data_IF_267403167794
#
_entry.id   IF_267403167794
#
_cell.length_a   1.000
_cell.length_b   1.000
_cell.length_c   1.000
_cell.angle_alpha   90.00
_cell.angle_beta   90.00
_cell.angle_gamma   90.00
#
_symmetry.space_group_name_H-M   'P 1'
#
loop_
_entity.id
_entity.type
_entity.pdbx_description
1 polymer ?
2 non-polymer ?
3 non-polymer ?
4 non-polymer ?
5 non-polymer ?
6 water ?
#
# COMPACT_ATOMS: atom_id res chain seq x y z
N UNK A 1 -19.82 -13.36 6.51
CA UNK A 1 -18.63 -12.51 6.62
C UNK A 1 -17.86 -12.44 5.33
N UNK A 2 -17.63 -11.23 4.86
CA UNK A 2 -16.94 -11.03 3.60
C UNK A 2 -15.44 -11.00 3.81
N UNK A 3 -14.70 -11.17 2.72
CA UNK A 3 -13.26 -11.33 2.78
C UNK A 3 -12.55 -10.09 2.25
N UNK A 4 -11.46 -9.72 2.92
CA UNK A 4 -10.62 -8.59 2.56
C UNK A 4 -9.22 -9.09 2.20
N UNK A 5 -8.64 -8.53 1.15
CA UNK A 5 -7.24 -8.75 0.80
C UNK A 5 -6.59 -7.42 0.49
N UNK A 6 -5.38 -7.22 0.99
CA UNK A 6 -4.58 -6.09 0.57
C UNK A 6 -3.11 -6.40 0.80
N UNK A 7 -2.26 -5.79 -0.04
CA UNK A 7 -0.84 -6.00 0.04
C UNK A 7 -0.08 -4.69 0.06
N UNK A 8 1.18 -4.79 0.50
CA UNK A 8 2.11 -3.67 0.51
C UNK A 8 3.47 -4.20 0.08
N UNK A 9 4.17 -3.45 -0.78
CA UNK A 9 5.47 -3.86 -1.29
C UNK A 9 6.56 -3.58 -0.27
N UNK A 10 7.45 -4.56 0.03
CA UNK A 10 8.67 -4.30 0.78
C UNK A 10 9.76 -3.64 -0.09
N UNK A 11 9.38 -2.59 -0.81
CA UNK A 11 10.29 -1.84 -1.65
C UNK A 11 10.94 -0.66 -0.93
N UNK A 12 10.96 -0.69 0.39
CA UNK A 12 11.26 0.48 1.20
C UNK A 12 10.50 0.36 2.50
N UNK A 13 10.66 1.38 3.35
CA UNK A 13 9.94 1.44 4.61
C UNK A 13 8.65 2.23 4.38
N UNK A 14 7.53 1.72 4.90
CA UNK A 14 6.25 2.34 4.58
C UNK A 14 6.23 3.79 5.08
N UNK A 15 5.48 4.62 4.37
CA UNK A 15 5.37 6.04 4.64
C UNK A 15 4.06 6.37 5.35
N UNK A 16 3.95 7.63 5.79
CA UNK A 16 2.68 8.11 6.33
C UNK A 16 1.62 8.08 5.25
N UNK A 17 2.01 8.22 3.98
CA UNK A 17 1.06 8.01 2.90
C UNK A 17 0.49 6.61 2.87
N UNK A 18 1.36 5.59 2.96
CA UNK A 18 0.87 4.22 3.04
C UNK A 18 0.02 4.01 4.28
N UNK A 19 0.39 4.66 5.38
CA UNK A 19 -0.36 4.50 6.62
C UNK A 19 -1.75 5.13 6.49
N UNK A 20 -1.81 6.39 6.06
CA UNK A 20 -3.10 7.08 5.98
C UNK A 20 -4.00 6.45 4.92
N UNK A 21 -3.43 6.07 3.77
CA UNK A 21 -4.26 5.57 2.69
C UNK A 21 -4.70 4.11 2.81
N UNK A 22 -4.03 3.33 3.65
CA UNK A 22 -4.27 1.89 3.60
C UNK A 22 -4.13 1.24 4.95
N UNK A 23 -2.89 1.19 5.47
CA UNK A 23 -2.60 0.39 6.64
C UNK A 23 -3.47 0.77 7.84
N UNK A 24 -3.68 2.07 8.05
CA UNK A 24 -4.52 2.52 9.16
C UNK A 24 -5.90 1.89 9.10
N UNK A 25 -6.46 1.76 7.90
CA UNK A 25 -7.79 1.18 7.80
C UNK A 25 -7.76 -0.34 7.94
N UNK A 26 -6.62 -0.99 7.66
CA UNK A 26 -6.51 -2.43 7.88
C UNK A 26 -6.85 -2.74 9.34
N UNK A 27 -6.39 -1.89 10.25
CA UNK A 27 -6.49 -2.16 11.69
C UNK A 27 -7.93 -2.17 12.16
N UNK A 28 -8.80 -1.35 11.56
CA UNK A 28 -10.22 -1.46 11.92
C UNK A 28 -10.89 -2.61 11.19
N UNK A 29 -10.56 -2.79 9.91
CA UNK A 29 -11.26 -3.78 9.10
C UNK A 29 -11.02 -5.21 9.56
N UNK A 30 -9.95 -5.48 10.31
CA UNK A 30 -9.67 -6.85 10.73
C UNK A 30 -10.76 -7.40 11.65
N UNK A 31 -11.50 -6.52 12.33
CA UNK A 31 -12.52 -7.00 13.25
C UNK A 31 -13.85 -7.24 12.59
N UNK A 32 -14.06 -6.70 11.38
CA UNK A 32 -15.32 -6.82 10.68
C UNK A 32 -15.32 -7.85 9.55
N UNK A 33 -14.14 -8.30 9.10
CA UNK A 33 -14.02 -9.12 7.90
C UNK A 33 -12.99 -10.22 8.11
N UNK A 34 -13.04 -11.23 7.24
CA UNK A 34 -11.94 -12.17 7.10
C UNK A 34 -10.86 -11.49 6.27
N UNK A 35 -9.69 -11.30 6.86
CA UNK A 35 -8.67 -10.40 6.31
C UNK A 35 -7.41 -11.16 5.98
N UNK A 36 -6.88 -10.91 4.79
CA UNK A 36 -5.55 -11.34 4.40
C UNK A 36 -4.74 -10.09 4.13
N UNK A 37 -3.58 -9.97 4.77
CA UNK A 37 -2.69 -8.85 4.51
C UNK A 37 -1.33 -9.41 4.15
N UNK A 38 -0.76 -8.92 3.06
CA UNK A 38 0.33 -9.59 2.39
C UNK A 38 1.53 -8.67 2.24
N UNK A 39 2.71 -9.24 2.37
CA UNK A 39 3.97 -8.58 2.05
C UNK A 39 4.35 -9.06 0.65
N UNK A 40 4.21 -8.19 -0.35
CA UNK A 40 4.24 -8.66 -1.74
C UNK A 40 5.66 -8.47 -2.26
N UNK A 41 6.55 -9.36 -1.82
CA UNK A 41 7.95 -9.29 -2.25
C UNK A 41 8.15 -9.66 -3.73
N UNK A 42 7.28 -10.48 -4.33
CA UNK A 42 7.42 -10.71 -5.76
C UNK A 42 7.06 -9.48 -6.58
N UNK A 43 6.18 -8.61 -6.07
CA UNK A 43 5.93 -7.35 -6.75
C UNK A 43 7.11 -6.38 -6.60
N UNK A 44 7.77 -6.41 -5.44
CA UNK A 44 8.85 -5.48 -5.15
C UNK A 44 10.00 -5.62 -6.14
N UNK A 45 10.30 -6.84 -6.58
CA UNK A 45 11.45 -7.04 -7.46
C UNK A 45 11.13 -6.74 -8.92
N UNK A 46 9.92 -6.22 -9.22
CA UNK A 46 9.69 -5.82 -10.60
C UNK A 46 10.60 -4.65 -11.00
N UNK A 47 11.16 -3.93 -10.01
CA UNK A 47 12.31 -3.05 -10.21
C UNK A 47 13.41 -3.51 -9.26
N UNK A 48 14.63 -3.03 -9.53
CA UNK A 48 15.81 -3.49 -8.80
C UNK A 48 15.67 -3.26 -7.31
N UNK A 49 15.91 -4.32 -6.53
CA UNK A 49 16.07 -4.22 -5.08
C UNK A 49 17.40 -4.86 -4.70
N UNK A 50 18.18 -4.18 -3.89
CA UNK A 50 19.38 -4.81 -3.36
C UNK A 50 19.01 -5.97 -2.43
N UNK A 51 19.57 -7.16 -2.64
CA UNK A 51 19.11 -8.34 -1.87
C UNK A 51 19.15 -8.16 -0.36
N UNK A 52 20.22 -7.56 0.18
CA UNK A 52 20.30 -7.37 1.62
C UNK A 52 19.23 -6.40 2.10
N UNK A 53 19.03 -5.30 1.38
CA UNK A 53 17.97 -4.35 1.75
C UNK A 53 16.59 -4.99 1.66
N UNK A 54 16.37 -5.84 0.64
CA UNK A 54 15.05 -6.41 0.45
C UNK A 54 14.73 -7.40 1.58
N UNK A 55 15.67 -8.27 1.92
CA UNK A 55 15.47 -9.18 3.05
C UNK A 55 15.07 -8.40 4.30
N UNK A 56 15.72 -7.26 4.52
CA UNK A 56 15.49 -6.52 5.74
C UNK A 56 14.20 -5.73 5.69
N UNK A 57 13.86 -5.17 4.51
CA UNK A 57 12.58 -4.49 4.34
C UNK A 57 11.40 -5.44 4.54
N UNK A 58 11.57 -6.72 4.18
CA UNK A 58 10.50 -7.71 4.40
C UNK A 58 10.24 -7.90 5.90
N UNK A 59 11.31 -8.08 6.68
CA UNK A 59 11.15 -8.17 8.13
C UNK A 59 10.56 -6.91 8.72
N UNK A 60 11.04 -5.74 8.30
CA UNK A 60 10.56 -4.47 8.85
C UNK A 60 9.09 -4.24 8.56
N UNK A 61 8.63 -4.56 7.35
CA UNK A 61 7.22 -4.37 7.02
C UNK A 61 6.35 -5.31 7.85
N UNK A 62 6.78 -6.57 8.03
CA UNK A 62 6.05 -7.47 8.92
C UNK A 62 5.96 -6.87 10.32
N UNK A 63 7.08 -6.33 10.82
CA UNK A 63 7.07 -5.72 12.14
C UNK A 63 6.14 -4.52 12.20
N UNK A 64 6.06 -3.75 11.10
CA UNK A 64 5.23 -2.55 11.12
C UNK A 64 3.75 -2.87 11.01
N UNK A 65 3.40 -3.90 10.22
CA UNK A 65 2.03 -4.40 10.20
C UNK A 65 1.54 -4.70 11.61
N UNK A 66 2.32 -5.50 12.35
CA UNK A 66 1.93 -5.86 13.71
C UNK A 66 2.08 -4.67 14.68
N UNK A 67 3.08 -3.80 14.46
CA UNK A 67 3.28 -2.67 15.37
C UNK A 67 2.10 -1.71 15.35
N UNK A 68 1.48 -1.50 14.18
CA UNK A 68 0.35 -0.58 14.12
C UNK A 68 -0.96 -1.20 14.59
N UNK A 69 -0.96 -2.46 14.98
CA UNK A 69 -2.10 -3.07 15.62
C UNK A 69 -2.84 -4.17 14.85
N UNK A 70 -2.24 -4.76 13.83
CA UNK A 70 -2.85 -5.91 13.18
C UNK A 70 -2.66 -7.15 14.05
N UNK A 71 -3.76 -7.77 14.46
CA UNK A 71 -3.71 -8.91 15.35
C UNK A 71 -3.57 -10.20 14.53
N UNK A 72 -2.48 -10.95 14.67
CA UNK A 72 -2.32 -12.16 13.84
C UNK A 72 -3.35 -13.24 14.14
N UNK A 73 -4.18 -13.09 15.17
CA UNK A 73 -5.29 -14.01 15.36
C UNK A 73 -6.58 -13.50 14.71
N UNK A 74 -6.63 -12.24 14.30
CA UNK A 74 -7.81 -11.74 13.58
C UNK A 74 -7.57 -11.61 12.07
N UNK A 75 -6.33 -11.61 11.63
CA UNK A 75 -6.01 -11.46 10.22
C UNK A 75 -4.89 -12.42 9.87
N UNK A 76 -4.82 -12.80 8.59
CA UNK A 76 -3.74 -13.64 8.11
C UNK A 76 -2.65 -12.75 7.51
N UNK A 77 -1.46 -12.79 8.10
CA UNK A 77 -0.30 -12.01 7.67
C UNK A 77 0.75 -12.96 7.11
N UNK A 78 1.20 -12.72 5.88
CA UNK A 78 2.11 -13.67 5.24
C UNK A 78 2.87 -12.98 4.13
N UNK A 79 3.94 -13.67 3.67
CA UNK A 79 4.80 -13.19 2.60
C UNK A 79 4.40 -13.86 1.28
N UNK A 80 4.21 -13.05 0.25
CA UNK A 80 3.76 -13.55 -1.05
C UNK A 80 4.58 -14.73 -1.54
N UNK A 81 5.92 -14.58 -1.60
CA UNK A 81 6.73 -15.62 -2.21
C UNK A 81 6.70 -16.95 -1.45
N UNK A 82 6.22 -16.97 -0.21
CA UNK A 82 6.12 -18.22 0.53
C UNK A 82 4.85 -18.98 0.21
N UNK A 83 4.00 -18.45 -0.67
CA UNK A 83 2.79 -19.12 -1.15
C UNK A 83 2.92 -19.31 -2.66
N UNK A 84 3.42 -20.46 -3.12
CA UNK A 84 3.66 -20.63 -4.57
C UNK A 84 2.43 -20.41 -5.44
N UNK A 85 1.22 -20.59 -4.90
CA UNK A 85 0.01 -20.44 -5.69
C UNK A 85 -0.09 -19.06 -6.33
N UNK A 86 0.52 -18.04 -5.75
CA UNK A 86 0.41 -16.70 -6.33
C UNK A 86 1.08 -16.65 -7.69
N UNK A 87 2.30 -17.16 -7.78
CA UNK A 87 2.99 -17.22 -9.07
C UNK A 87 2.26 -18.13 -10.04
N UNK A 88 1.69 -19.23 -9.54
CA UNK A 88 0.96 -20.15 -10.42
C UNK A 88 -0.27 -19.49 -11.00
N UNK A 89 -1.11 -18.86 -10.17
CA UNK A 89 -2.29 -18.17 -10.72
C UNK A 89 -1.89 -16.95 -11.54
N UNK A 90 -0.73 -16.34 -11.25
CA UNK A 90 -0.33 -15.18 -12.04
C UNK A 90 -0.01 -15.58 -13.46
N UNK A 91 0.65 -16.73 -13.64
CA UNK A 91 0.87 -17.22 -14.99
C UNK A 91 -0.45 -17.44 -15.73
N UNK A 92 -1.41 -18.11 -15.08
CA UNK A 92 -2.69 -18.34 -15.74
C UNK A 92 -3.37 -17.03 -16.11
N UNK A 93 -3.34 -16.03 -15.22
CA UNK A 93 -3.96 -14.77 -15.55
C UNK A 93 -3.16 -13.99 -16.58
N UNK A 94 -1.86 -14.25 -16.70
CA UNK A 94 -1.07 -13.63 -17.77
C UNK A 94 -1.54 -14.11 -19.13
N UNK A 95 -2.07 -15.33 -19.20
CA UNK A 95 -2.61 -15.86 -20.45
C UNK A 95 -4.05 -15.37 -20.72
N UNK A 96 -4.67 -14.69 -19.76
CA UNK A 96 -6.01 -14.11 -19.92
C UNK A 96 -5.93 -12.64 -20.31
N UNK A 97 -5.05 -11.86 -19.68
CA UNK A 97 -4.97 -10.43 -19.97
C UNK A 97 -4.33 -10.24 -21.34
N UNK A 98 -4.68 -9.16 -22.03
CA UNK A 98 -4.06 -8.81 -23.29
C UNK A 98 -2.96 -7.79 -23.07
N UNK A 99 -1.96 -7.81 -23.94
CA UNK A 99 -0.83 -6.89 -23.83
C UNK A 99 -1.32 -5.45 -23.85
N UNK A 100 -2.26 -5.13 -24.74
CA UNK A 100 -2.74 -3.77 -24.82
C UNK A 100 -3.31 -3.26 -23.52
N UNK A 101 -3.87 -4.15 -22.70
CA UNK A 101 -4.45 -3.70 -21.44
C UNK A 101 -3.37 -3.35 -20.44
N UNK A 102 -2.27 -4.11 -20.44
CA UNK A 102 -1.16 -3.84 -19.53
C UNK A 102 -0.43 -2.55 -19.90
N UNK A 103 -0.34 -2.26 -21.20
CA UNK A 103 0.41 -1.09 -21.64
C UNK A 103 -0.33 0.21 -21.37
N UNK A 104 -1.65 0.17 -21.30
CA UNK A 104 -2.41 1.37 -20.98
C UNK A 104 -2.55 1.61 -19.48
N UNK A 105 -1.96 0.78 -18.63
CA UNK A 105 -2.00 1.02 -17.18
C UNK A 105 -1.21 2.27 -16.82
N UNK A 106 -1.81 3.13 -16.00
CA UNK A 106 -1.15 4.38 -15.62
C UNK A 106 0.16 4.13 -14.91
N UNK A 107 0.19 3.15 -14.00
CA UNK A 107 1.40 2.96 -13.22
C UNK A 107 2.54 2.47 -14.10
N UNK A 108 2.26 1.53 -15.01
CA UNK A 108 3.29 1.08 -15.93
C UNK A 108 3.82 2.25 -16.76
N UNK A 109 2.90 3.06 -17.30
CA UNK A 109 3.34 4.20 -18.12
C UNK A 109 4.19 5.16 -17.29
N UNK A 110 3.77 5.45 -16.06
CA UNK A 110 4.53 6.35 -15.21
C UNK A 110 5.87 5.75 -14.81
N UNK A 111 5.89 4.49 -14.36
CA UNK A 111 7.12 3.93 -13.84
C UNK A 111 8.10 3.52 -14.93
N UNK A 112 7.67 3.43 -16.19
CA UNK A 112 8.59 3.09 -17.27
C UNK A 112 9.00 4.29 -18.11
N UNK A 113 8.27 5.40 -18.04
CA UNK A 113 8.54 6.55 -18.89
C UNK A 113 9.95 7.08 -18.65
N UNK A 114 10.65 7.40 -19.74
CA UNK A 114 12.00 7.92 -19.66
C UNK A 114 13.06 6.87 -19.39
N UNK A 115 12.67 5.65 -19.02
CA UNK A 115 13.64 4.58 -18.79
C UNK A 115 13.97 3.88 -20.09
N UNK A 116 15.25 3.59 -20.28
CA UNK A 116 15.66 2.96 -21.53
C UNK A 116 15.24 1.49 -21.58
N UNK A 117 15.33 0.77 -20.46
CA UNK A 117 14.98 -0.64 -20.43
C UNK A 117 14.33 -0.96 -19.09
N UNK A 118 13.07 -1.43 -19.12
CA UNK A 118 12.40 -1.88 -17.90
C UNK A 118 12.06 -3.35 -18.03
N UNK A 119 11.81 -3.98 -16.90
CA UNK A 119 11.60 -5.42 -16.85
C UNK A 119 10.19 -5.78 -17.29
N UNK A 120 10.05 -7.00 -17.80
CA UNK A 120 8.72 -7.52 -18.11
C UNK A 120 7.85 -7.59 -16.87
N UNK A 121 8.45 -7.81 -15.69
CA UNK A 121 7.66 -7.85 -14.46
C UNK A 121 6.93 -6.55 -14.20
N UNK A 122 7.53 -5.42 -14.58
CA UNK A 122 6.83 -4.14 -14.40
C UNK A 122 5.56 -4.11 -15.23
N UNK A 123 5.63 -4.61 -16.47
CA UNK A 123 4.45 -4.66 -17.33
C UNK A 123 3.40 -5.61 -16.77
N UNK A 124 3.80 -6.79 -16.28
CA UNK A 124 2.89 -7.83 -15.83
C UNK A 124 2.61 -7.74 -14.33
N UNK A 125 2.84 -6.58 -13.73
CA UNK A 125 2.45 -6.31 -12.35
C UNK A 125 0.97 -6.59 -12.08
N UNK A 126 0.02 -6.21 -12.93
CA UNK A 126 -1.42 -6.42 -12.58
C UNK A 126 -1.83 -7.88 -12.48
N UNK A 127 -1.47 -8.76 -13.43
CA UNK A 127 -1.94 -10.17 -13.29
C UNK A 127 -1.50 -10.79 -11.98
N UNK A 128 -0.30 -10.49 -11.49
CA UNK A 128 0.13 -11.03 -10.19
C UNK A 128 -0.69 -10.43 -9.07
N UNK A 129 -0.99 -9.13 -9.16
CA UNK A 129 -1.85 -8.48 -8.19
C UNK A 129 -3.26 -9.02 -8.25
N UNK A 130 -3.76 -9.28 -9.46
CA UNK A 130 -5.09 -9.89 -9.59
C UNK A 130 -5.10 -11.30 -9.03
N UNK A 131 -3.99 -12.03 -9.19
CA UNK A 131 -3.89 -13.35 -8.58
C UNK A 131 -3.96 -13.26 -7.05
N UNK A 132 -3.14 -12.38 -6.44
CA UNK A 132 -3.19 -12.18 -4.99
C UNK A 132 -4.64 -11.99 -4.53
N UNK A 133 -5.37 -11.12 -5.20
CA UNK A 133 -6.73 -10.81 -4.78
C UNK A 133 -7.63 -12.01 -5.01
N UNK A 134 -7.65 -12.55 -6.24
CA UNK A 134 -8.69 -13.48 -6.65
C UNK A 134 -8.57 -14.86 -6.01
N UNK A 135 -7.38 -15.24 -5.54
CA UNK A 135 -7.19 -16.58 -4.99
C UNK A 135 -7.99 -16.80 -3.72
N UNK A 136 -8.35 -15.73 -3.00
CA UNK A 136 -8.98 -15.87 -1.70
C UNK A 136 -10.46 -15.53 -1.73
N UNK A 137 -11.07 -15.51 -2.92
CA UNK A 137 -12.47 -15.11 -3.12
C UNK A 137 -12.74 -13.77 -2.42
N UNK A 138 -11.88 -12.80 -2.70
CA UNK A 138 -11.93 -11.51 -2.03
C UNK A 138 -13.16 -10.73 -2.47
N UNK A 139 -13.81 -10.08 -1.51
CA UNK A 139 -14.93 -9.17 -1.75
C UNK A 139 -14.49 -7.71 -1.81
N UNK A 140 -13.60 -7.30 -0.91
CA UNK A 140 -13.26 -5.90 -0.70
C UNK A 140 -11.75 -5.78 -0.72
N UNK A 141 -11.25 -4.76 -1.43
CA UNK A 141 -9.82 -4.49 -1.46
C UNK A 141 -9.58 -3.05 -1.00
N UNK A 142 -9.11 -2.84 0.23
CA UNK A 142 -8.81 -1.48 0.69
C UNK A 142 -7.47 -1.02 0.13
N UNK A 143 -7.49 0.07 -0.65
CA UNK A 143 -6.29 0.62 -1.29
C UNK A 143 -6.41 2.14 -1.35
N UNK A 144 -5.29 2.79 -1.67
CA UNK A 144 -5.31 4.19 -2.00
C UNK A 144 -5.79 4.42 -3.41
N UNK A 145 -5.99 5.70 -3.75
CA UNK A 145 -6.59 6.09 -5.02
C UNK A 145 -5.82 5.57 -6.23
N UNK A 146 -4.49 5.51 -6.15
CA UNK A 146 -3.65 5.17 -7.29
C UNK A 146 -3.81 3.72 -7.75
N UNK A 147 -4.48 2.87 -6.99
CA UNK A 147 -4.70 1.48 -7.36
C UNK A 147 -6.09 1.22 -7.93
N UNK A 148 -6.93 2.25 -8.06
CA UNK A 148 -8.29 2.03 -8.54
C UNK A 148 -8.28 1.35 -9.91
N UNK A 149 -7.40 1.79 -10.80
CA UNK A 149 -7.36 1.22 -12.14
C UNK A 149 -6.93 -0.25 -12.10
N UNK A 150 -5.99 -0.61 -11.21
CA UNK A 150 -5.58 -2.01 -11.13
C UNK A 150 -6.72 -2.88 -10.66
N UNK A 151 -7.52 -2.40 -9.69
CA UNK A 151 -8.67 -3.18 -9.25
C UNK A 151 -9.68 -3.32 -10.38
N UNK A 152 -9.85 -2.28 -11.19
CA UNK A 152 -10.78 -2.37 -12.32
C UNK A 152 -10.32 -3.44 -13.32
N UNK A 153 -9.01 -3.52 -13.57
CA UNK A 153 -8.53 -4.58 -14.46
C UNK A 153 -8.77 -5.95 -13.85
N UNK A 154 -8.50 -6.10 -12.54
CA UNK A 154 -8.77 -7.35 -11.83
C UNK A 154 -10.21 -7.79 -11.99
N UNK A 155 -11.16 -6.86 -11.90
CA UNK A 155 -12.56 -7.22 -12.09
C UNK A 155 -12.81 -7.73 -13.51
N UNK A 156 -12.19 -7.09 -14.50
CA UNK A 156 -12.28 -7.54 -15.88
C UNK A 156 -11.70 -8.94 -16.06
N UNK A 157 -10.52 -9.20 -15.48
CA UNK A 157 -9.90 -10.51 -15.65
C UNK A 157 -10.75 -11.60 -15.02
N UNK A 158 -11.32 -11.32 -13.85
CA UNK A 158 -12.20 -12.28 -13.19
C UNK A 158 -13.45 -12.57 -14.01
N UNK A 159 -14.11 -11.52 -14.51
CA UNK A 159 -15.28 -11.73 -15.37
C UNK A 159 -14.90 -12.54 -16.59
N UNK A 160 -13.78 -12.21 -17.22
CA UNK A 160 -13.34 -12.90 -18.42
C UNK A 160 -13.12 -14.38 -18.14
N UNK A 161 -12.35 -14.69 -17.10
CA UNK A 161 -12.19 -16.08 -16.71
C UNK A 161 -13.54 -16.74 -16.49
N UNK A 162 -14.39 -16.13 -15.66
CA UNK A 162 -15.70 -16.72 -15.35
C UNK A 162 -16.53 -16.99 -16.60
N UNK A 163 -16.45 -16.11 -17.61
CA UNK A 163 -17.29 -16.30 -18.80
C UNK A 163 -16.62 -17.16 -19.86
N UNK A 164 -15.29 -17.20 -19.88
CA UNK A 164 -14.59 -18.07 -20.82
C UNK A 164 -14.58 -19.51 -20.34
N UNK A 165 -14.58 -19.73 -19.02
CA UNK A 165 -14.41 -21.06 -18.45
C UNK A 165 -15.53 -21.51 -17.52
N UNK A 166 -16.26 -20.60 -16.89
CA UNK A 166 -17.28 -20.97 -15.91
C UNK A 166 -17.05 -20.23 -14.62
N UNK A 167 -18.14 -19.99 -13.89
CA UNK A 167 -18.09 -19.14 -12.69
C UNK A 167 -17.18 -19.72 -11.62
N UNK A 168 -16.16 -18.96 -11.25
CA UNK A 168 -15.19 -19.41 -10.26
C UNK A 168 -14.77 -18.28 -9.31
N UNK A 169 -14.61 -17.07 -9.81
CA UNK A 169 -14.04 -15.98 -9.04
C UNK A 169 -15.13 -15.07 -8.49
N UNK A 170 -14.91 -14.57 -7.28
CA UNK A 170 -15.70 -13.45 -6.78
C UNK A 170 -15.23 -12.16 -7.45
N UNK A 171 -16.17 -11.32 -7.84
CA UNK A 171 -15.75 -10.05 -8.45
C UNK A 171 -15.44 -9.08 -7.30
N UNK A 172 -14.18 -8.70 -7.10
CA UNK A 172 -13.82 -7.85 -5.97
C UNK A 172 -14.19 -6.40 -6.24
N UNK A 173 -14.18 -5.62 -5.16
CA UNK A 173 -14.54 -4.21 -5.25
C UNK A 173 -13.57 -3.41 -4.40
N UNK A 174 -13.08 -2.30 -4.94
CA UNK A 174 -12.15 -1.47 -4.20
C UNK A 174 -12.89 -0.68 -3.12
N UNK A 175 -12.22 -0.47 -1.99
CA UNK A 175 -12.70 0.43 -0.95
C UNK A 175 -11.62 1.49 -0.75
N UNK A 176 -11.89 2.69 -1.24
CA UNK A 176 -10.95 3.80 -1.25
C UNK A 176 -11.45 4.83 -0.23
N UNK A 177 -10.65 5.21 0.75
CA UNK A 177 -11.14 6.13 1.78
C UNK A 177 -11.45 7.50 1.19
N UNK A 178 -12.42 8.18 1.80
CA UNK A 178 -12.82 9.50 1.32
C UNK A 178 -11.75 10.55 1.58
N UNK A 179 -11.02 10.43 2.69
CA UNK A 179 -9.95 11.34 3.04
C UNK A 179 -8.63 10.58 3.05
N UNK A 180 -7.56 11.24 2.59
CA UNK A 180 -6.25 10.65 2.63
C UNK A 180 -5.98 9.55 1.62
N UNK A 181 -6.78 9.44 0.57
CA UNK A 181 -6.54 8.41 -0.44
C UNK A 181 -5.31 8.69 -1.30
N UNK A 182 -4.74 9.89 -1.21
CA UNK A 182 -3.59 10.23 -2.04
C UNK A 182 -2.75 11.32 -1.40
N UNK A 183 -1.92 10.95 -0.41
CA UNK A 183 -1.00 11.91 0.19
C UNK A 183 0.03 12.30 -0.85
N UNK A 184 0.32 13.60 -0.94
CA UNK A 184 1.25 14.09 -1.97
C UNK A 184 2.67 14.18 -1.42
N UNK A 185 3.63 14.16 -2.34
CA UNK A 185 5.04 14.27 -1.98
C UNK A 185 5.30 15.62 -1.34
N UNK A 186 6.23 15.64 -0.39
CA UNK A 186 6.55 16.86 0.33
C UNK A 186 7.40 17.82 -0.50
N UNK A 187 8.09 17.31 -1.51
CA UNK A 187 8.96 18.15 -2.31
C UNK A 187 8.36 18.44 -3.69
N UNK A 188 7.38 17.65 -4.14
CA UNK A 188 6.63 17.93 -5.36
C UNK A 188 5.16 17.62 -5.11
N UNK A 189 4.37 18.64 -4.72
CA UNK A 189 2.96 18.40 -4.34
C UNK A 189 2.05 18.05 -5.49
N UNK A 190 2.55 17.92 -6.70
CA UNK A 190 1.74 17.44 -7.82
C UNK A 190 1.91 15.95 -8.08
N UNK A 191 2.76 15.25 -7.33
CA UNK A 191 2.83 13.79 -7.41
C UNK A 191 2.71 13.20 -6.02
N UNK A 192 2.28 11.95 -5.97
CA UNK A 192 1.95 11.31 -4.72
C UNK A 192 3.21 10.92 -3.95
N UNK A 193 3.08 10.86 -2.63
CA UNK A 193 4.17 10.39 -1.81
C UNK A 193 4.37 8.91 -2.06
N UNK A 194 5.61 8.52 -2.39
CA UNK A 194 5.95 7.14 -2.75
C UNK A 194 7.16 6.69 -1.95
N UNK A 195 7.09 5.49 -1.38
CA UNK A 195 8.18 5.04 -0.53
C UNK A 195 9.43 4.67 -1.32
N UNK A 196 9.37 4.62 -2.64
CA UNK A 196 10.54 4.36 -3.46
C UNK A 196 11.08 5.61 -4.13
N UNK A 197 10.59 6.79 -3.72
CA UNK A 197 11.07 8.02 -4.30
C UNK A 197 12.59 8.09 -4.12
N UNK A 198 13.34 8.41 -5.17
CA UNK A 198 14.79 8.55 -5.01
C UNK A 198 15.18 9.66 -4.05
N UNK A 199 14.26 10.59 -3.76
CA UNK A 199 14.55 11.71 -2.88
C UNK A 199 13.95 11.47 -1.50
N UNK A 200 14.74 11.16 -0.47
CA UNK A 200 14.16 10.86 0.84
C UNK A 200 13.37 12.01 1.44
N UNK A 201 13.60 13.25 0.97
CA UNK A 201 12.81 14.36 1.50
C UNK A 201 11.36 14.29 1.06
N UNK A 202 11.04 13.45 0.09
CA UNK A 202 9.69 13.39 -0.46
C UNK A 202 8.71 12.77 0.52
N UNK A 203 9.17 11.89 1.42
CA UNK A 203 8.28 11.07 2.24
C UNK A 203 8.76 11.09 3.69
N UNK A 204 7.82 10.85 4.60
CA UNK A 204 8.11 10.49 5.98
C UNK A 204 7.92 8.98 6.10
N UNK A 205 8.95 8.24 6.50
CA UNK A 205 8.69 6.84 6.79
C UNK A 205 8.22 6.69 8.24
N UNK A 206 7.60 5.55 8.52
CA UNK A 206 7.19 5.25 9.87
C UNK A 206 8.37 5.06 10.82
N UNK A 207 9.59 4.90 10.32
CA UNK A 207 10.73 4.75 11.20
C UNK A 207 11.60 6.01 11.30
N UNK A 208 11.20 7.11 10.68
CA UNK A 208 11.98 8.35 10.76
C UNK A 208 12.03 8.84 12.21
N UNK A 209 13.21 9.30 12.67
CA UNK A 209 13.25 9.83 14.02
C UNK A 209 12.78 11.30 14.04
N UNK A 210 12.81 11.90 15.23
CA UNK A 210 12.24 13.23 15.42
C UNK A 210 12.99 14.29 14.61
N UNK A 211 14.31 14.29 14.69
CA UNK A 211 15.05 15.32 13.96
C UNK A 211 14.84 15.18 12.45
N UNK A 212 14.71 13.95 11.96
CA UNK A 212 14.47 13.74 10.53
C UNK A 212 13.10 14.26 10.13
N UNK A 213 12.08 13.97 10.94
CA UNK A 213 10.74 14.44 10.60
C UNK A 213 10.70 15.97 10.61
N UNK A 214 11.33 16.58 11.61
CA UNK A 214 11.37 18.04 11.67
C UNK A 214 11.99 18.62 10.41
N UNK A 215 13.14 18.08 9.99
CA UNK A 215 13.81 18.58 8.77
C UNK A 215 12.90 18.45 7.55
N UNK A 216 12.26 17.29 7.38
CA UNK A 216 11.50 17.01 6.17
C UNK A 216 10.25 17.87 6.08
N UNK A 217 9.61 18.17 7.21
CA UNK A 217 8.40 18.98 7.16
C UNK A 217 8.76 20.45 6.96
N UNK A 218 9.82 20.91 7.60
CA UNK A 218 10.16 22.33 7.46
C UNK A 218 10.69 22.66 6.06
N UNK A 219 11.20 21.68 5.32
CA UNK A 219 11.63 21.93 3.95
C UNK A 219 10.57 21.49 2.93
N UNK A 220 9.39 21.08 3.38
CA UNK A 220 8.29 20.80 2.45
C UNK A 220 7.98 22.04 1.63
N UNK A 221 7.83 21.87 0.32
CA UNK A 221 7.69 23.05 -0.52
C UNK A 221 6.28 23.60 -0.40
N UNK A 222 6.18 24.93 -0.35
CA UNK A 222 4.91 25.64 -0.26
C UNK A 222 4.99 26.87 -1.16
N UNK A 223 3.88 27.58 -1.24
CA UNK A 223 3.80 28.84 -1.97
C UNK A 223 4.43 29.94 -1.12
N UNK A 224 4.24 31.19 -1.55
CA UNK A 224 4.74 32.34 -0.80
C UNK A 224 3.62 33.28 -0.35
N UNK A 225 2.35 32.87 -0.51
CA UNK A 225 1.23 33.71 -0.09
C UNK A 225 1.21 33.90 1.43
N UNK A 226 1.67 32.92 2.20
CA UNK A 226 1.76 33.05 3.64
C UNK A 226 0.50 32.80 4.41
N UNK A 227 -0.55 32.28 3.78
CA UNK A 227 -1.85 32.08 4.40
C UNK A 227 -2.18 30.60 4.47
N UNK A 228 -2.50 30.12 5.66
CA UNK A 228 -2.77 28.69 5.87
C UNK A 228 -4.25 28.49 5.58
N UNK A 229 -4.55 28.13 4.33
CA UNK A 229 -5.91 27.80 3.93
C UNK A 229 -5.86 26.75 2.83
N UNK A 230 -6.89 25.92 2.80
CA UNK A 230 -6.91 24.79 1.88
C UNK A 230 -7.34 25.24 0.49
N UNK A 231 -6.52 24.93 -0.51
CA UNK A 231 -6.84 25.26 -1.89
C UNK A 231 -5.92 24.43 -2.79
N UNK A 232 -6.46 23.33 -3.34
CA UNK A 232 -5.62 22.36 -4.03
C UNK A 232 -4.95 22.95 -5.25
N UNK A 233 -5.66 23.77 -6.01
CA UNK A 233 -5.10 24.27 -7.27
C UNK A 233 -4.02 25.32 -7.04
N UNK A 234 -4.26 26.26 -6.13
CA UNK A 234 -3.34 27.38 -5.94
C UNK A 234 -2.31 27.14 -4.85
N UNK A 235 -2.62 26.34 -3.84
CA UNK A 235 -1.71 26.08 -2.71
C UNK A 235 -1.60 24.57 -2.48
N UNK A 236 -1.08 23.83 -3.45
CA UNK A 236 -1.09 22.37 -3.33
C UNK A 236 -0.22 21.84 -2.20
N UNK A 237 0.89 22.50 -1.86
CA UNK A 237 1.71 22.03 -0.76
C UNK A 237 1.05 22.22 0.59
N UNK A 238 0.55 23.44 0.85
CA UNK A 238 -0.13 23.73 2.10
C UNK A 238 -1.40 22.90 2.22
N UNK A 239 -2.11 22.68 1.12
CA UNK A 239 -3.30 21.82 1.15
C UNK A 239 -2.95 20.41 1.59
N UNK A 240 -1.89 19.84 1.01
CA UNK A 240 -1.43 18.52 1.39
C UNK A 240 -1.06 18.47 2.88
N UNK A 241 -0.32 19.48 3.36
CA UNK A 241 0.06 19.47 4.76
C UNK A 241 -1.16 19.60 5.66
N UNK A 242 -2.14 20.40 5.26
CA UNK A 242 -3.38 20.50 6.03
C UNK A 242 -4.13 19.17 6.03
N UNK A 243 -4.06 18.41 4.93
CA UNK A 243 -4.67 17.09 4.88
C UNK A 243 -4.00 16.13 5.86
N UNK A 244 -2.66 16.08 5.86
CA UNK A 244 -1.93 15.22 6.78
C UNK A 244 -2.24 15.60 8.23
N UNK A 245 -2.12 16.90 8.53
CA UNK A 245 -2.47 17.42 9.85
C UNK A 245 -3.88 17.00 10.24
N UNK A 246 -4.85 17.28 9.37
CA UNK A 246 -6.25 17.01 9.70
C UNK A 246 -6.49 15.55 10.02
N UNK A 247 -6.03 14.66 9.14
CA UNK A 247 -6.36 13.25 9.32
C UNK A 247 -5.61 12.59 10.48
N UNK A 248 -4.43 13.10 10.85
CA UNK A 248 -3.70 12.52 11.98
C UNK A 248 -4.12 13.08 13.33
N UNK A 249 -4.55 14.34 13.38
CA UNK A 249 -4.96 14.96 14.64
C UNK A 249 -6.46 14.83 14.93
N UNK A 250 -7.28 14.50 13.94
CA UNK A 250 -8.72 14.49 14.09
C UNK A 250 -9.41 15.84 13.98
N UNK A 251 -8.65 16.93 13.81
CA UNK A 251 -9.23 18.25 13.59
C UNK A 251 -9.63 18.41 12.13
N UNK A 252 -10.78 19.04 11.90
CA UNK A 252 -11.20 19.24 10.52
C UNK A 252 -10.31 20.28 9.86
N UNK A 253 -10.40 20.37 8.53
CA UNK A 253 -9.57 21.32 7.80
C UNK A 253 -9.94 22.75 8.19
N UNK A 254 -11.24 23.04 8.29
CA UNK A 254 -11.66 24.39 8.62
C UNK A 254 -11.33 24.74 10.08
N UNK A 255 -11.35 23.74 10.98
CA UNK A 255 -10.85 23.97 12.33
C UNK A 255 -9.39 24.36 12.32
N UNK A 256 -8.58 23.72 11.47
CA UNK A 256 -7.16 24.05 11.41
C UNK A 256 -6.96 25.41 10.76
N UNK A 257 -7.76 25.73 9.74
CA UNK A 257 -7.69 27.06 9.15
C UNK A 257 -7.98 28.13 10.21
N UNK A 258 -9.00 27.91 11.04
CA UNK A 258 -9.26 28.85 12.12
C UNK A 258 -8.13 28.84 13.13
N UNK A 259 -7.58 27.67 13.45
CA UNK A 259 -6.52 27.59 14.44
C UNK A 259 -5.28 28.37 14.01
N UNK A 260 -5.05 28.58 12.71
CA UNK A 260 -3.83 29.22 12.26
C UNK A 260 -4.10 30.55 11.53
N UNK A 261 -5.20 31.24 11.88
CA UNK A 261 -5.41 32.60 11.37
C UNK A 261 -4.30 33.52 11.86
N UNK A 262 -3.73 34.29 10.93
CA UNK A 262 -2.66 35.20 11.29
C UNK A 262 -1.37 34.53 11.69
N UNK A 263 -1.24 33.23 11.43
CA UNK A 263 -0.04 32.47 11.74
C UNK A 263 0.75 32.19 10.47
N UNK A 264 2.07 32.10 10.63
CA UNK A 264 2.93 31.87 9.50
C UNK A 264 3.17 30.40 9.23
N UNK A 265 3.69 30.13 8.03
CA UNK A 265 4.03 28.77 7.65
C UNK A 265 5.01 28.14 8.62
N UNK A 266 5.87 28.95 9.24
CA UNK A 266 6.90 28.39 10.10
C UNK A 266 6.34 27.74 11.35
N UNK A 267 5.35 28.36 11.98
CA UNK A 267 4.80 27.73 13.17
C UNK A 267 3.87 26.58 12.79
N UNK A 268 3.23 26.67 11.62
CA UNK A 268 2.38 25.57 11.15
C UNK A 268 3.20 24.31 10.93
N UNK A 269 4.37 24.44 10.29
CA UNK A 269 5.18 23.27 9.96
C UNK A 269 5.83 22.69 11.20
N UNK A 270 6.32 23.54 12.09
CA UNK A 270 6.88 23.06 13.36
C UNK A 270 5.85 22.24 14.13
N UNK A 271 4.61 22.73 14.21
CA UNK A 271 3.54 22.01 14.90
C UNK A 271 3.23 20.67 14.22
N UNK A 272 3.07 20.70 12.90
CA UNK A 272 2.75 19.46 12.17
C UNK A 272 3.80 18.39 12.44
N UNK A 273 5.08 18.76 12.43
CA UNK A 273 6.15 17.80 12.70
C UNK A 273 5.93 17.09 14.03
N UNK A 274 5.51 17.83 15.07
CA UNK A 274 5.30 17.19 16.37
C UNK A 274 4.04 16.32 16.36
N UNK A 275 3.03 16.70 15.57
CA UNK A 275 1.85 15.84 15.43
C UNK A 275 2.26 14.49 14.83
N UNK A 276 3.10 14.52 13.79
CA UNK A 276 3.54 13.27 13.16
C UNK A 276 4.41 12.47 14.12
N UNK A 277 5.33 13.14 14.81
CA UNK A 277 6.24 12.48 15.74
C UNK A 277 5.45 11.78 16.84
N UNK A 278 4.51 12.50 17.47
CA UNK A 278 3.71 11.89 18.52
C UNK A 278 2.87 10.76 17.98
N UNK A 279 2.42 10.86 16.72
CA UNK A 279 1.68 9.76 16.12
C UNK A 279 2.55 8.51 15.99
N UNK A 280 3.80 8.68 15.52
CA UNK A 280 4.67 7.54 15.27
C UNK A 280 5.29 6.95 16.53
N UNK A 281 5.24 7.67 17.65
CA UNK A 281 5.96 7.27 18.86
C UNK A 281 5.57 5.87 19.33
N UNK A 282 4.29 5.57 19.61
CA UNK A 282 3.99 4.19 20.06
C UNK A 282 4.22 3.16 18.98
N UNK A 283 4.05 3.52 17.71
CA UNK A 283 4.31 2.56 16.64
C UNK A 283 5.77 2.11 16.68
N UNK A 284 6.69 3.06 16.75
CA UNK A 284 8.11 2.71 16.70
C UNK A 284 8.50 1.85 17.90
N UNK A 285 7.83 2.04 19.04
CA UNK A 285 8.17 1.25 20.22
C UNK A 285 7.72 -0.20 20.07
N UNK A 286 6.53 -0.44 19.52
CA UNK A 286 6.13 -1.84 19.30
C UNK A 286 6.93 -2.45 18.15
N UNK A 287 7.34 -1.63 17.19
CA UNK A 287 8.17 -2.11 16.09
C UNK A 287 9.47 -2.70 16.59
N UNK A 288 10.16 -1.98 17.49
CA UNK A 288 11.44 -2.47 18.02
C UNK A 288 11.27 -3.76 18.81
N UNK A 289 10.13 -3.92 19.48
CA UNK A 289 9.84 -5.16 20.18
C UNK A 289 9.76 -6.35 19.22
N UNK A 290 9.04 -6.18 18.11
CA UNK A 290 8.89 -7.28 17.16
C UNK A 290 10.17 -7.61 16.40
N UNK A 291 11.02 -6.60 16.14
CA UNK A 291 12.26 -6.87 15.41
C UNK A 291 13.25 -7.67 16.25
N UNK A 292 13.18 -7.56 17.58
CA UNK A 292 14.16 -8.17 18.45
C UNK A 292 13.81 -9.61 18.83
N UNK A 293 12.83 -10.22 18.20
CA UNK A 293 12.24 -11.44 18.70
C UNK A 293 11.99 -12.44 17.57
N UNK A 294 12.00 -13.73 17.93
CA UNK A 294 11.66 -14.77 16.98
C UNK A 294 10.16 -14.97 16.82
N UNK A 295 9.33 -14.32 17.64
CA UNK A 295 7.89 -14.44 17.48
C UNK A 295 7.42 -13.91 16.13
N UNK A 296 8.15 -12.96 15.55
CA UNK A 296 7.80 -12.43 14.24
C UNK A 296 7.79 -13.53 13.18
N UNK A 297 8.77 -14.43 13.22
CA UNK A 297 8.84 -15.51 12.24
C UNK A 297 7.71 -16.52 12.41
N UNK A 298 7.30 -16.80 13.65
CA UNK A 298 6.22 -17.74 13.90
C UNK A 298 4.90 -17.23 13.35
N UNK A 299 4.65 -15.92 13.50
CA UNK A 299 3.45 -15.31 12.90
C UNK A 299 3.46 -15.53 11.39
N UNK A 300 4.57 -15.20 10.74
CA UNK A 300 4.66 -15.34 9.28
C UNK A 300 4.59 -16.81 8.85
N UNK A 301 5.23 -17.72 9.60
CA UNK A 301 5.07 -19.16 9.35
C UNK A 301 3.62 -19.59 9.35
N UNK A 302 2.89 -19.26 10.43
CA UNK A 302 1.48 -19.60 10.53
C UNK A 302 0.67 -18.95 9.43
N UNK A 303 0.95 -17.68 9.13
CA UNK A 303 0.24 -17.02 8.06
C UNK A 303 0.39 -17.74 6.73
N UNK A 304 1.61 -18.18 6.41
CA UNK A 304 1.83 -18.83 5.12
C UNK A 304 1.13 -20.18 5.04
N UNK A 305 1.10 -20.94 6.15
CA UNK A 305 0.35 -22.20 6.15
C UNK A 305 -1.13 -21.97 5.87
N UNK A 306 -1.73 -20.97 6.50
CA UNK A 306 -3.15 -20.70 6.30
C UNK A 306 -3.42 -20.25 4.88
N UNK A 307 -2.60 -19.32 4.39
CA UNK A 307 -2.77 -18.83 3.02
C UNK A 307 -2.55 -19.94 2.00
N UNK A 308 -1.54 -20.78 2.21
CA UNK A 308 -1.30 -21.87 1.26
C UNK A 308 -2.51 -22.79 1.13
N UNK A 309 -3.16 -23.12 2.25
CA UNK A 309 -4.31 -24.04 2.19
C UNK A 309 -5.40 -23.49 1.30
N UNK A 310 -5.77 -22.22 1.49
CA UNK A 310 -6.83 -21.61 0.69
C UNK A 310 -6.39 -21.46 -0.76
N UNK A 311 -5.21 -20.86 -0.97
CA UNK A 311 -4.77 -20.49 -2.31
C UNK A 311 -4.49 -21.72 -3.18
N UNK A 312 -3.81 -22.71 -2.63
CA UNK A 312 -3.47 -23.87 -3.45
C UNK A 312 -4.71 -24.67 -3.83
N UNK A 313 -5.80 -24.54 -3.08
CA UNK A 313 -7.07 -25.12 -3.51
C UNK A 313 -7.68 -24.35 -4.67
N UNK A 314 -7.67 -23.01 -4.60
CA UNK A 314 -8.18 -22.24 -5.73
C UNK A 314 -7.35 -22.47 -6.98
N UNK A 315 -6.04 -22.71 -6.84
CA UNK A 315 -5.23 -23.03 -8.01
C UNK A 315 -5.66 -24.35 -8.63
N UNK A 316 -5.99 -25.33 -7.79
CA UNK A 316 -6.51 -26.59 -8.34
C UNK A 316 -7.77 -26.34 -9.17
N UNK A 317 -8.70 -25.51 -8.68
CA UNK A 317 -9.91 -25.22 -9.44
C UNK A 317 -9.59 -24.47 -10.74
N UNK A 318 -8.66 -23.50 -10.68
CA UNK A 318 -8.27 -22.78 -11.88
C UNK A 318 -7.69 -23.72 -12.93
N UNK A 319 -6.80 -24.62 -12.51
CA UNK A 319 -6.22 -25.57 -13.45
C UNK A 319 -7.30 -26.47 -14.05
N UNK A 320 -8.23 -26.96 -13.23
CA UNK A 320 -9.28 -27.83 -13.76
C UNK A 320 -10.17 -27.08 -14.75
N UNK A 321 -10.51 -25.80 -14.47
CA UNK A 321 -11.27 -25.01 -15.44
C UNK A 321 -10.52 -24.81 -16.75
N UNK A 322 -9.20 -24.58 -16.70
CA UNK A 322 -8.47 -24.33 -17.95
C UNK A 322 -8.03 -25.61 -18.63
N UNK A 323 -8.07 -26.75 -17.95
CA UNK A 323 -7.63 -27.99 -18.53
C UNK A 323 -6.17 -28.33 -18.34
N UNK A 324 -5.47 -27.60 -17.47
CA UNK A 324 -4.05 -27.87 -17.21
C UNK A 324 -3.87 -29.13 -16.36
N UNK A 325 -2.72 -29.78 -16.53
CA UNK A 325 -2.38 -30.90 -15.69
C UNK A 325 -3.34 -32.07 -15.89
N UNK A 326 -3.71 -32.69 -14.77
CA UNK A 326 -4.62 -33.81 -14.77
C UNK A 326 -5.67 -33.57 -13.70
#
# INVERSE_FOLDING_TARGET
MKTIFSGIQPSGVITIGNYIGALRQFVELQHEYNCYFCIVDQHAITVWQDPHELRQNIRRLAALYLAVGIDPTQATLFIQSEVPAHAQAAWMLQCIVYIGELERMTQFKEKSAGKEAVSAGLLTYPPLMAADILLYNTDIVPVGEDQKQHIELTRDLAERFNKRYGELFTIPEARIPKVGARIMSLVDPTKKMSKSDPNPKAYITLLDDAKTIEKKIKSAVTDSEGTIRYDKEAKPGISNLLNIYSTLSGQSIEELERQYEGKGYGVFKADLAQVVIETLRPIQERYHHWMESEELDRVLDEGAEKANRVASEMVRKMEQAMGLGRRRLE
#
